data_IF_272683751096
#
_entry.id   IF_272683751096
#
_cell.length_a   1.000
_cell.length_b   1.000
_cell.length_c   1.000
_cell.angle_alpha   90.00
_cell.angle_beta   90.00
_cell.angle_gamma   90.00
#
_symmetry.space_group_name_H-M   'P 1'
#
loop_
_entity.id
_entity.type
_entity.pdbx_description
1 polymer ?
#
# COMPACT_ATOMS: atom_id res chain seq x y z
N UNK A 1 20.06 -1.85 11.59
CA UNK A 1 18.95 -1.76 12.16
C UNK A 1 18.33 -1.39 10.98
N UNK A 2 17.02 -1.81 10.76
CA UNK A 2 15.93 -0.82 9.87
C UNK A 2 15.44 -0.03 10.53
N UNK A 3 15.17 1.03 9.77
CA UNK A 3 14.41 2.84 10.22
C UNK A 3 12.98 1.91 10.69
N UNK A 4 12.31 2.43 11.73
CA UNK A 4 11.39 1.69 12.07
C UNK A 4 9.91 1.53 11.20
N UNK A 5 10.12 2.31 10.33
CA UNK A 5 9.07 2.32 8.90
C UNK A 5 9.83 2.72 7.80
N UNK A 6 9.49 2.09 6.75
CA UNK A 6 9.68 2.32 5.09
C UNK A 6 8.60 2.74 4.38
N UNK A 7 8.71 3.77 4.67
CA UNK A 7 7.60 4.59 3.26
C UNK A 7 8.41 5.14 2.08
N UNK A 8 7.26 4.61 1.39
CA UNK A 8 7.76 5.11 -0.54
C UNK A 8 6.73 5.09 -1.39
N UNK A 9 6.49 6.23 -1.87
CA UNK A 9 5.77 6.56 -2.93
C UNK A 9 5.62 6.14 -4.16
N UNK A 10 4.14 5.54 -4.27
CA UNK A 10 3.68 4.58 -5.26
C UNK A 10 3.09 4.93 -5.84
N UNK A 11 2.39 4.50 -7.10
CA UNK A 11 1.20 4.57 -7.81
C UNK A 11 0.30 3.62 -7.82
N UNK A 12 -1.14 3.46 -7.06
CA UNK A 12 -1.61 2.37 -6.89
C UNK A 12 -2.60 2.74 -8.25
N UNK A 13 -2.80 1.44 -9.05
CA UNK A 13 -3.44 1.63 -10.14
C UNK A 13 -4.31 0.25 -10.15
N UNK A 14 -6.05 0.55 -9.67
CA UNK A 14 -7.26 -0.02 -9.59
C UNK A 14 -7.57 -0.20 -10.70
N UNK A 15 -7.80 0.54 -12.06
CA UNK A 15 -8.07 0.10 -13.20
C UNK A 15 -7.62 1.29 -14.39
N UNK A 16 -8.06 1.19 -15.40
CA UNK A 16 -7.49 2.07 -16.38
C UNK A 16 -8.23 3.53 -15.82
N UNK A 17 -9.40 3.62 -15.10
CA UNK A 17 -9.92 4.72 -15.06
C UNK A 17 -9.50 5.49 -13.73
N UNK A 18 -9.27 4.28 -12.66
CA UNK A 18 -8.82 4.76 -11.05
C UNK A 18 -7.56 4.88 -10.85
N UNK A 19 -6.72 5.28 -10.47
CA UNK A 19 -5.33 4.94 -10.01
C UNK A 19 -5.32 6.49 -9.07
N UNK A 20 -3.94 6.49 -8.24
CA UNK A 20 -3.67 7.08 -6.87
C UNK A 20 -2.40 6.90 -6.83
N UNK A 21 -1.48 8.53 -6.39
CA UNK A 21 -0.04 8.09 -6.04
C UNK A 21 -0.36 8.84 -4.28
N UNK A 22 0.23 7.55 -3.24
CA UNK A 22 0.36 7.17 -2.28
C UNK A 22 1.63 6.89 -1.39
N UNK A 23 1.96 7.23 -0.29
CA UNK A 23 3.05 6.72 0.58
C UNK A 23 2.66 5.98 1.19
N UNK A 24 3.17 4.67 0.91
CA UNK A 24 2.88 3.07 1.06
C UNK A 24 4.00 2.82 2.50
N UNK A 25 3.40 2.29 3.59
CA UNK A 25 4.27 1.43 4.63
C UNK A 25 4.89 0.23 3.59
N UNK A 26 6.21 0.36 3.57
CA UNK A 26 6.32 -1.39 3.83
C UNK A 26 7.12 -2.31 4.56
N UNK A 27 6.29 -3.14 5.06
CA UNK A 27 6.16 -3.91 6.37
C UNK A 27 6.13 -5.16 6.10
N UNK A 28 7.62 -6.22 6.27
CA UNK A 28 7.64 -7.28 6.22
C UNK A 28 7.16 -8.06 7.69
N UNK A 29 6.88 -7.35 8.26
CA UNK A 29 6.14 -8.37 9.71
C UNK A 29 4.36 -8.62 8.87
N UNK A 30 3.92 -7.71 8.13
CA UNK A 30 2.83 -7.71 7.75
C UNK A 30 2.22 -8.90 6.32
N UNK A 31 1.97 -9.92 6.48
CA UNK A 31 1.34 -11.10 6.17
C UNK A 31 0.42 -11.19 4.79
N UNK A 32 -0.16 -9.73 4.35
CA UNK A 32 -0.80 -9.32 3.54
C UNK A 32 -0.64 -8.08 2.98
N UNK A 33 -0.79 -7.70 1.75
CA UNK A 33 -1.19 -6.00 1.41
C UNK A 33 -2.44 -5.49 1.97
N UNK A 34 -2.31 -4.68 2.39
CA UNK A 34 -3.63 -3.69 2.97
C UNK A 34 -3.73 -2.48 2.21
N UNK A 35 -5.09 -2.15 2.17
CA UNK A 35 -5.34 -0.77 1.60
C UNK A 35 -6.69 -0.15 2.44
N UNK A 36 -6.44 1.22 2.53
CA UNK A 36 -8.12 1.75 3.84
C UNK A 36 -8.77 1.44 2.41
N UNK A 37 -9.85 0.62 2.51
CA UNK A 37 -11.59 0.50 1.85
C UNK A 37 -12.01 1.88 1.49
N UNK A 38 -12.35 2.76 2.31
CA UNK A 38 -12.46 4.60 2.26
C UNK A 38 -11.55 4.99 0.76
N UNK A 39 -10.76 4.50 0.43
CA UNK A 39 -9.87 4.75 -0.56
C UNK A 39 -10.53 4.42 -2.09
N UNK A 40 -10.77 3.18 -1.85
CA UNK A 40 -11.43 2.47 -3.14
C UNK A 40 -12.73 2.70 -3.79
N UNK A 41 -13.23 3.26 -4.92
CA UNK A 41 -14.68 2.94 -4.86
C UNK A 41 -14.98 1.69 -4.60
N UNK A 42 -16.39 1.40 -4.07
CA UNK A 42 -17.19 -0.04 -3.93
C UNK A 42 -16.97 -1.10 -5.36
N UNK A 43 -17.37 -0.18 -6.29
CA UNK A 43 -17.49 -0.92 -7.73
C UNK A 43 -16.33 -1.91 -8.02
N UNK A 44 -15.13 -1.88 -7.72
CA UNK A 44 -13.94 -2.80 -7.34
C UNK A 44 -13.97 -3.63 -6.47
N UNK A 45 -14.96 -3.89 -5.44
CA UNK A 45 -14.69 -4.54 -4.15
C UNK A 45 -14.71 -5.93 -4.66
N UNK A 46 -14.36 -6.91 -4.08
CA UNK A 46 -14.18 -8.46 -4.49
C UNK A 46 -14.52 -9.04 -3.17
N UNK A 47 -15.28 -10.01 -2.80
CA UNK A 47 -15.58 -10.88 -1.76
C UNK A 47 -14.34 -10.87 -0.88
N UNK A 48 -13.71 -10.82 0.05
CA UNK A 48 -12.78 -12.28 0.73
C UNK A 48 -13.45 -12.99 1.73
N UNK A 49 -12.26 -13.63 2.01
CA UNK A 49 -12.77 -14.96 3.09
C UNK A 49 -11.32 -15.50 4.06
N UNK A 50 -10.43 -13.85 3.57
CA UNK A 50 -9.32 -13.88 4.24
C UNK A 50 -9.59 -13.37 5.63
N UNK A 51 -8.86 -13.32 6.60
CA UNK A 51 -8.69 -12.59 8.03
C UNK A 51 -7.32 -12.30 8.58
N UNK A 52 -7.35 -10.91 9.24
CA UNK A 52 -6.07 -10.41 9.62
C UNK A 52 -6.31 -10.81 11.01
N UNK A 53 -4.68 -11.09 11.47
CA UNK A 53 -4.27 -11.80 12.12
C UNK A 53 -3.25 -10.77 13.12
N UNK A 54 -3.82 -9.69 14.32
CA UNK A 54 -3.01 -8.98 15.04
C UNK A 54 -1.90 -9.57 15.97
N UNK A 55 -0.74 -8.49 16.26
CA UNK A 55 0.08 -9.17 17.24
C UNK A 55 -0.24 -10.08 18.41
N UNK A 56 -1.40 -9.76 18.81
CA UNK A 56 -1.65 -10.07 20.27
C UNK A 56 -2.76 -11.04 20.09
N UNK A 57 -2.78 -12.06 18.89
CA UNK A 57 -3.34 -12.96 18.72
C UNK A 57 -5.24 -12.61 17.89
N UNK A 58 -5.36 -11.40 18.21
CA UNK A 58 -6.71 -11.70 17.77
C UNK A 58 -6.92 -11.51 16.15
N UNK A 59 -7.90 -11.63 15.38
CA UNK A 59 -8.03 -11.97 14.35
C UNK A 59 -9.96 -10.32 14.19
N UNK A 60 -9.65 -10.15 12.48
CA UNK A 60 -10.34 -9.02 12.24
C UNK A 60 -10.52 -9.87 10.51
N UNK A 61 -12.03 -10.09 10.63
CA UNK A 61 -12.48 -10.73 9.57
C UNK A 61 -12.57 -9.87 8.61
N UNK A 62 -11.90 -10.04 7.33
CA UNK A 62 -12.11 -9.20 6.06
C UNK A 62 -12.97 -8.97 4.77
N UNK A 63 -13.69 -8.26 4.88
CA UNK A 63 -15.16 -8.44 3.90
C UNK A 63 -14.57 -8.19 2.54
N UNK A 64 -13.50 -7.26 2.23
CA UNK A 64 -13.64 -7.04 0.68
C UNK A 64 -12.33 -7.22 0.32
N UNK A 65 -11.71 -7.43 -0.73
CA UNK A 65 -10.23 -7.46 -1.31
C UNK A 65 -10.32 -7.03 -2.60
N UNK A 66 -9.00 -6.60 -3.29
CA UNK A 66 -8.75 -6.18 -4.63
C UNK A 66 -7.79 -6.88 -5.00
N UNK A 67 -7.62 -7.86 -6.25
CA UNK A 67 -7.27 -8.91 -6.67
C UNK A 67 -6.57 -8.82 -7.66
N UNK A 68 -6.98 -7.29 -8.68
CA UNK A 68 -5.93 -7.22 -10.03
C UNK A 68 -5.68 -5.39 -10.00
N UNK A 69 -5.66 -5.31 -8.58
CA UNK A 69 -4.54 -3.84 -8.26
C UNK A 69 -3.16 -3.91 -8.90
N UNK A 70 -2.30 -2.89 -9.31
CA UNK A 70 -1.32 -2.72 -9.41
C UNK A 70 -0.14 -2.09 -8.82
N UNK A 71 0.92 -1.77 -8.24
CA UNK A 71 1.64 -0.93 -8.10
C UNK A 71 2.76 -0.67 -8.55
N UNK A 72 3.05 1.02 -8.97
CA UNK A 72 3.41 1.14 -10.51
C UNK A 72 4.53 1.82 -9.64
N UNK A 73 6.09 1.79 -10.11
CA UNK A 73 6.80 2.64 -10.05
C UNK A 73 7.69 2.91 -11.17
N UNK A 74 8.21 4.47 -11.45
CA UNK A 74 9.20 4.10 -12.62
C UNK A 74 8.97 3.48 -13.89
N UNK A 75 7.53 3.57 -14.49
CA UNK A 75 7.33 2.59 -15.13
C UNK A 75 7.36 1.25 -15.48
N UNK A 76 7.43 0.84 -13.91
CA UNK A 76 7.27 -0.82 -13.91
C UNK A 76 6.28 -0.93 -12.64
N UNK A 77 5.47 -2.01 -13.26
CA UNK A 77 4.01 -2.31 -12.07
C UNK A 77 4.48 -3.68 -11.89
N UNK A 78 3.34 -3.79 -10.25
CA UNK A 78 3.39 -5.50 -9.94
C UNK A 78 1.99 -4.95 -9.80
N UNK A 79 1.80 -6.36 -10.15
CA UNK A 79 0.18 -7.01 -9.84
C UNK A 79 0.43 -7.57 -8.26
N UNK A 80 -0.97 -7.04 -7.55
CA UNK A 80 -0.74 -7.27 -6.45
C UNK A 80 -2.28 -8.04 -5.65
N UNK A 81 -2.73 -8.55 -4.42
CA UNK A 81 -3.67 -8.94 -4.09
C UNK A 81 -3.42 -8.18 -2.53
N UNK A 82 -5.01 -7.44 -2.34
CA UNK A 82 -4.92 -6.50 -1.21
C UNK A 82 -6.02 -6.79 -0.84
N UNK A 83 -6.22 -6.71 0.60
CA UNK A 83 -7.13 -6.82 1.32
C UNK A 83 -7.58 -5.74 1.87
N UNK A 84 -8.81 -4.61 2.11
CA UNK A 84 -9.50 -3.66 1.69
C UNK A 84 -9.70 -3.95 3.62
N UNK A 85 -9.12 -3.03 4.27
CA UNK A 85 -8.97 -2.62 5.98
C UNK A 85 -9.88 -1.26 6.02
N UNK A 86 -11.23 -1.19 6.90
CA UNK A 86 -11.40 0.06 7.66
C UNK A 86 -10.90 0.92 8.49
N UNK A 87 -10.16 0.83 9.24
CA UNK A 87 -9.82 1.50 10.14
C UNK A 87 -7.91 1.24 10.28
N UNK A 88 -7.68 1.73 9.76
CA UNK A 88 -5.83 1.69 9.08
C UNK A 88 -5.52 2.49 9.44
N UNK A 89 -4.44 3.04 9.84
CA UNK A 89 -3.56 3.87 10.27
C UNK A 89 -2.66 4.46 9.03
N UNK A 90 -2.17 3.74 8.48
CA UNK A 90 -1.63 4.06 7.39
C UNK A 90 -2.66 3.54 5.73
N UNK A 91 -2.39 4.28 4.79
CA UNK A 91 -3.43 4.18 3.96
C UNK A 91 -2.79 3.31 3.07
N UNK A 92 -1.72 2.99 2.55
CA UNK A 92 -2.02 1.08 2.30
C UNK A 92 -0.59 0.83 3.08
N UNK A 93 -0.47 -0.53 2.84
CA UNK A 93 1.11 -1.49 3.42
C UNK A 93 0.97 -2.72 2.69
N UNK A 94 1.79 -1.94 2.20
CA UNK A 94 2.62 -3.33 1.42
C UNK A 94 3.76 -4.13 2.76
N UNK A 95 2.71 -5.48 2.27
CA UNK A 95 3.20 -6.61 3.20
C UNK A 95 4.47 -7.74 1.99
N UNK A 96 4.37 -8.89 3.15
CA UNK A 96 5.62 -9.60 2.36
C UNK A 96 4.65 -10.22 1.07
N UNK A 97 3.64 -10.18 0.28
CA UNK A 97 3.89 -10.73 -0.85
C UNK A 97 4.39 -10.00 -1.94
N UNK A 98 4.36 -8.03 -1.42
CA UNK A 98 4.67 -7.06 -2.60
C UNK A 98 6.50 -7.32 -2.59
N UNK A 99 6.66 -7.42 -1.00
CA UNK A 99 8.28 -7.25 -0.79
C UNK A 99 9.35 -8.38 -1.12
N UNK A 100 8.56 -10.10 -1.29
CA UNK A 100 8.55 -11.06 -1.90
C UNK A 100 8.97 -10.96 -3.19
N UNK A 101 8.02 -9.77 -4.10
CA UNK A 101 7.97 -9.77 -5.55
C UNK A 101 9.26 -9.13 -5.61
N UNK A 102 9.84 -8.26 -5.03
CA UNK A 102 11.08 -7.39 -5.38
C UNK A 102 12.49 -8.27 -5.18
N UNK A 103 12.17 -9.40 -4.74
CA UNK A 103 13.33 -10.08 -4.57
C UNK A 103 14.56 -10.21 -5.50
N UNK A 104 15.56 -10.32 -6.01
CA UNK A 104 16.69 -10.41 -4.99
C UNK A 104 16.61 -8.49 -5.06
N UNK A 105 16.38 -7.71 -3.74
CA UNK A 105 16.40 -6.54 -3.87
C UNK A 105 17.24 -5.75 -2.38
N UNK A 106 18.30 -4.56 -2.58
CA UNK A 106 19.24 -4.12 -1.72
C UNK A 106 18.39 -3.05 -1.04
N UNK A 107 18.50 -3.34 0.41
CA UNK A 107 18.60 -1.84 0.72
C UNK A 107 19.34 -0.89 1.15
N UNK A 108 19.25 0.30 0.88
CA UNK A 108 19.98 1.48 1.00
C UNK A 108 19.83 2.98 1.49
N UNK A 109 20.84 3.56 1.91
CA UNK A 109 20.02 4.43 2.66
C UNK A 109 18.84 5.09 2.61
N UNK A 110 19.02 5.69 0.97
CA UNK A 110 17.78 6.56 0.45
C UNK A 110 16.46 5.48 -0.11
N UNK A 111 16.72 4.18 -0.03
CA UNK A 111 15.82 3.48 -0.91
C UNK A 111 15.73 2.32 -0.84
N UNK A 112 14.91 1.18 -1.48
CA UNK A 112 15.17 -0.05 -1.93
C UNK A 112 15.14 -0.08 -3.39
N UNK A 113 16.37 -1.17 -3.48
CA UNK A 113 16.46 -1.26 -4.70
C UNK A 113 16.23 -2.59 -5.37
N UNK A 114 15.91 -2.47 -6.33
CA UNK A 114 15.78 -4.11 -7.17
C UNK A 114 15.96 -4.33 -8.34
N UNK A 115 16.39 -5.53 -9.08
CA UNK A 115 16.59 -5.28 -10.60
C UNK A 115 15.68 -6.37 -10.98
N UNK A 116 14.77 -5.79 -11.81
CA UNK A 116 13.57 -6.03 -12.62
C UNK A 116 14.05 -6.38 -14.23
N UNK A 117 13.41 -7.44 -14.93
CA UNK A 117 13.78 -7.66 -16.24
C UNK A 117 14.90 -6.54 -16.38
N UNK A 118 15.76 -6.39 -16.27
CA UNK A 118 17.58 -6.57 -16.16
C UNK A 118 17.57 -4.92 -16.05
N UNK A 119 16.22 -4.28 -15.50
CA UNK A 119 16.46 -3.02 -15.28
C UNK A 119 16.85 -3.04 -13.94
N UNK A 120 17.13 -1.61 -13.24
CA UNK A 120 17.44 -1.36 -11.86
C UNK A 120 16.36 -0.28 -11.19
N UNK A 121 15.57 -0.59 -10.09
CA UNK A 121 14.26 0.56 -10.01
C UNK A 121 15.02 0.54 -8.70
N UNK A 122 14.37 1.71 -8.44
CA UNK A 122 14.80 2.36 -6.85
C UNK A 122 13.71 3.25 -6.47
N UNK A 123 12.83 2.11 -5.64
CA UNK A 123 12.28 2.89 -4.19
C UNK A 123 12.41 3.55 -3.68
N UNK A 124 12.40 5.42 -3.45
CA UNK A 124 12.71 6.07 -2.89
C UNK A 124 12.43 6.31 -1.56
N UNK A 125 13.01 6.46 -0.36
CA UNK A 125 11.99 6.21 0.94
C UNK A 125 11.56 7.95 1.00
N UNK A 126 10.30 7.75 1.48
CA UNK A 126 9.64 8.94 1.14
C UNK A 126 10.22 10.13 2.62
N UNK A 127 9.96 11.10 2.32
CA UNK A 127 11.01 12.52 2.88
C UNK A 127 9.22 12.58 4.45
N UNK A 128 9.82 12.91 5.37
CA UNK A 128 8.91 13.65 6.65
C UNK A 128 7.75 14.68 6.41
N UNK A 129 8.16 15.85 5.65
CA UNK A 129 7.27 16.65 4.66
C UNK A 129 6.41 15.98 3.64
N UNK A 130 7.02 14.88 2.84
CA UNK A 130 6.13 14.21 1.72
C UNK A 130 4.98 13.28 3.29
N UNK A 131 5.28 12.37 3.99
CA UNK A 131 4.47 11.66 5.06
C UNK A 131 2.99 12.66 5.47
N UNK A 132 3.71 13.90 6.23
CA UNK A 132 3.10 14.92 6.76
C UNK A 132 1.76 15.39 5.76
N UNK A 133 2.08 15.86 4.13
CA UNK A 133 1.60 16.16 3.68
C UNK A 133 0.89 15.22 3.06
N UNK A 134 0.53 13.57 2.68
CA UNK A 134 0.21 12.65 2.25
C UNK A 134 -1.05 12.56 3.52
N UNK A 135 -0.73 12.65 4.74
CA UNK A 135 -1.81 12.50 5.67
C UNK A 135 -2.69 13.61 5.69
N UNK A 136 -2.38 14.65 5.27
CA UNK A 136 -3.17 15.82 5.39
C UNK A 136 -4.02 16.21 4.17
N UNK A 137 -3.85 15.23 2.99
CA UNK A 137 -4.76 14.99 2.04
C UNK A 137 -5.41 14.21 2.43
N UNK A 138 -5.38 12.73 2.99
CA UNK A 138 -6.36 12.13 3.59
C UNK A 138 -7.19 12.49 4.68
N UNK A 139 -6.95 13.81 5.18
CA UNK A 139 -7.99 14.52 6.34
C UNK A 139 -8.79 14.95 5.59
N UNK A 140 -8.62 16.01 4.39
CA UNK A 140 -9.15 16.62 3.46
C UNK A 140 -10.27 15.90 3.17
N UNK A 141 -9.95 14.69 2.83
CA UNK A 141 -10.78 13.72 1.44
C UNK A 141 -11.93 13.41 2.68
N UNK A 142 -11.76 12.76 3.99
CA UNK A 142 -12.59 12.35 4.69
C UNK A 142 -13.38 13.26 5.40
N UNK A 143 -12.74 14.84 5.66
CA UNK A 143 -13.72 16.11 5.68
C UNK A 143 -14.66 15.85 4.31
N UNK A 144 -14.25 16.02 3.25
CA UNK A 144 -15.23 16.05 1.66
C UNK A 144 -16.32 15.02 2.03
N UNK A 145 -15.85 13.94 2.44
CA UNK A 145 -16.61 12.77 2.32
C UNK A 145 -17.84 12.85 3.71
N UNK A 146 -17.35 13.13 4.54
CA UNK A 146 -18.59 13.75 5.59
C UNK A 146 -19.59 14.88 5.58
N UNK A 147 -19.17 15.80 4.63
CA UNK A 147 -20.03 16.75 4.07
C UNK A 147 -21.07 16.52 3.08
N UNK A 148 -20.61 15.42 2.81
CA UNK A 148 -21.84 15.19 1.42
C UNK A 148 -22.92 13.72 1.71
N UNK A 149 -22.74 13.53 3.24
CA UNK A 149 -23.22 12.68 3.68
C UNK A 149 -24.28 13.38 4.68
#
# INVERSE_FOLDING_TARGET
MFPPKWFTKVKIVVSHDYHFTVIAMNDSGADMNCIQEGLIPSKYFEKSTERLVYTNGSQMKIKYELNNAHVCHDNVCFKISSVLVKNMTDKVILGLPFINALYSFLVEHDGITTDLFGQKVKFKFATKFEIDVDALTLIHAKIKHLNFL
#
